data_IF_045187879796
#
_entry.id   IF_045187879796
#
_cell.length_a   1.000
_cell.length_b   1.000
_cell.length_c   1.000
_cell.angle_alpha   90.00
_cell.angle_beta   90.00
_cell.angle_gamma   90.00
#
_symmetry.space_group_name_H-M   'P 1'
#
loop_
_entity.id
_entity.type
_entity.pdbx_description
1 polymer ?
#
# COMPACT_ATOMS: atom_id res chain seq x y z
N UNK A 1 -37.86 34.82 6.19
CA UNK A 1 -36.13 35.17 6.68
C UNK A 1 -35.72 33.10 7.02
N UNK A 2 -36.60 32.27 7.23
CA UNK A 2 -36.29 31.16 7.00
C UNK A 2 -35.54 30.01 5.97
N UNK A 3 -36.00 30.40 4.93
CA UNK A 3 -35.83 29.88 4.02
C UNK A 3 -34.41 30.35 2.89
N UNK A 4 -33.80 31.77 3.39
CA UNK A 4 -32.75 31.88 3.42
C UNK A 4 -31.43 31.57 4.18
N UNK A 5 -31.73 31.31 5.41
CA UNK A 5 -30.76 30.36 6.53
C UNK A 5 -30.64 28.93 5.55
N UNK A 6 -31.77 28.28 5.04
CA UNK A 6 -31.84 27.13 4.78
C UNK A 6 -31.05 26.76 3.37
N UNK A 7 -30.91 28.24 2.52
CA UNK A 7 -30.50 27.92 0.98
C UNK A 7 -28.86 28.08 0.98
N UNK A 8 -28.82 28.98 2.14
CA UNK A 8 -27.64 29.18 2.55
C UNK A 8 -26.43 28.05 3.09
N UNK A 9 -27.27 27.42 3.79
CA UNK A 9 -26.92 26.19 4.45
C UNK A 9 -26.66 25.02 3.91
N UNK A 10 -27.38 24.63 2.56
CA UNK A 10 -27.45 24.13 1.79
C UNK A 10 -26.24 23.65 0.47
N UNK A 11 -26.29 25.25 0.61
CA UNK A 11 -24.95 25.90 -0.77
C UNK A 11 -23.23 25.68 -0.15
N UNK A 12 -23.46 25.83 1.05
CA UNK A 12 -22.10 25.54 1.52
C UNK A 12 -22.03 24.23 1.99
N UNK A 13 -23.01 23.45 2.14
CA UNK A 13 -22.62 21.96 2.95
C UNK A 13 -22.51 21.24 0.58
N UNK A 14 -23.03 21.47 -0.26
CA UNK A 14 -22.70 21.40 -1.66
C UNK A 14 -20.98 21.69 -2.04
N UNK A 15 -20.54 22.80 -1.27
CA UNK A 15 -19.29 23.73 -1.71
C UNK A 15 -18.18 22.42 -1.00
N UNK A 16 -18.55 22.42 0.34
CA UNK A 16 -17.85 21.71 0.66
C UNK A 16 -17.43 20.48 0.58
N UNK A 17 -18.81 19.25 0.11
CA UNK A 17 -18.71 18.53 -0.56
C UNK A 17 -17.46 18.38 -1.90
N UNK A 18 -17.96 19.32 -2.54
CA UNK A 18 -17.46 19.64 -4.26
C UNK A 18 -15.72 19.52 -3.61
N UNK A 19 -15.33 20.40 -2.27
CA UNK A 19 -14.14 20.61 -2.08
C UNK A 19 -13.65 19.51 -1.51
N UNK A 20 -13.82 18.71 -1.01
CA UNK A 20 -13.47 17.68 -0.38
C UNK A 20 -13.16 16.59 -1.20
N UNK A 21 -14.30 16.34 -2.88
CA UNK A 21 -13.92 15.67 -3.49
C UNK A 21 -12.48 16.02 -5.16
N UNK A 22 -12.73 17.04 -4.62
CA UNK A 22 -11.53 17.59 -5.94
C UNK A 22 -10.09 17.53 -4.70
N UNK A 23 -9.97 17.60 -3.53
CA UNK A 23 -8.53 17.45 -2.97
C UNK A 23 -8.13 15.82 -2.55
N UNK A 24 -9.28 15.03 -2.53
CA UNK A 24 -9.34 13.91 -2.54
C UNK A 24 -8.79 13.51 -3.81
N UNK A 25 -9.21 13.62 -5.40
CA UNK A 25 -8.75 13.38 -6.56
C UNK A 25 -7.27 13.90 -6.59
N UNK A 26 -7.19 15.37 -6.13
CA UNK A 26 -5.74 15.57 -6.52
C UNK A 26 -4.74 14.58 -5.63
N UNK A 27 -4.92 14.54 -4.46
CA UNK A 27 -4.45 13.65 -3.40
C UNK A 27 -3.89 12.22 -4.28
N UNK A 28 -4.92 11.73 -4.99
CA UNK A 28 -4.92 10.62 -5.77
C UNK A 28 -3.97 10.48 -6.71
N UNK A 29 -4.07 11.73 -7.54
CA UNK A 29 -3.43 12.13 -8.27
C UNK A 29 -1.94 12.13 -8.02
N UNK A 30 -1.62 13.01 -6.96
CA UNK A 30 0.19 13.56 -6.79
C UNK A 30 0.65 11.70 -6.17
N UNK A 31 -0.08 10.81 -5.50
CA UNK A 31 -0.19 9.42 -5.33
C UNK A 31 0.70 8.80 -6.88
N UNK A 32 -0.47 8.60 -7.70
CA UNK A 32 -0.16 7.98 -8.90
C UNK A 32 1.05 8.48 -9.74
N UNK A 33 1.61 9.66 -9.60
CA UNK A 33 2.51 11.10 -10.28
C UNK A 33 4.06 10.30 -9.44
N UNK A 34 3.51 9.95 -8.13
CA UNK A 34 4.78 9.67 -7.13
C UNK A 34 4.94 8.05 -7.18
N UNK A 35 4.10 7.36 -7.94
CA UNK A 35 4.16 6.31 -8.03
C UNK A 35 4.96 5.82 -9.27
N UNK A 36 4.66 6.49 -10.26
CA UNK A 36 4.59 6.08 -11.88
C UNK A 36 6.51 7.04 -11.70
N UNK A 37 6.75 7.99 -11.43
CA UNK A 37 7.71 8.45 -10.93
C UNK A 37 9.23 7.99 -10.40
N UNK A 38 8.97 7.05 -9.04
CA UNK A 38 9.54 5.74 -8.63
C UNK A 38 9.72 4.55 -9.78
N UNK A 39 8.96 4.55 -10.82
CA UNK A 39 8.71 3.37 -11.31
C UNK A 39 9.48 3.36 -12.75
N UNK A 40 9.26 4.88 -13.14
CA UNK A 40 10.42 4.95 -14.18
C UNK A 40 11.91 4.81 -13.68
N UNK A 41 12.85 4.02 -13.99
CA UNK A 41 13.89 3.97 -13.57
C UNK A 41 14.58 5.49 -14.02
N UNK A 42 15.47 5.97 -12.95
CA UNK A 42 16.23 7.27 -13.17
C UNK A 42 17.45 6.98 -13.84
N UNK A 43 17.59 7.29 -15.03
CA UNK A 43 19.24 7.74 -15.59
C UNK A 43 19.03 9.18 -14.52
N UNK A 44 19.91 8.93 -13.48
CA UNK A 44 20.64 10.31 -13.12
C UNK A 44 19.99 11.77 -13.19
N UNK A 45 19.00 11.60 -13.23
CA UNK A 45 18.28 13.43 -13.59
C UNK A 45 17.58 13.95 -12.85
N UNK A 46 17.79 14.22 -11.54
CA UNK A 46 17.14 15.38 -10.51
C UNK A 46 17.85 16.80 -10.72
N UNK A 47 18.34 16.83 -12.12
CA UNK A 47 18.00 18.46 -13.20
C UNK A 47 16.77 18.59 -13.79
N UNK A 48 15.63 19.06 -12.56
CA UNK A 48 14.98 19.84 -13.49
C UNK A 48 15.41 21.41 -13.56
N UNK A 49 15.45 22.04 -14.94
CA UNK A 49 15.60 23.42 -15.11
C UNK A 49 14.44 24.16 -14.64
N UNK A 50 14.51 24.48 -13.51
CA UNK A 50 13.34 25.52 -12.73
C UNK A 50 14.33 26.90 -13.50
N UNK A 51 13.71 27.42 -14.97
CA UNK A 51 14.19 28.70 -15.50
C UNK A 51 13.46 29.60 -14.41
N UNK A 52 14.05 30.37 -14.13
CA UNK A 52 14.23 31.87 -13.65
C UNK A 52 14.30 32.00 -12.12
N UNK A 53 15.28 31.88 -11.62
CA UNK A 53 16.13 32.12 -10.51
C UNK A 53 17.70 31.74 -10.58
N UNK A 54 18.37 32.23 -11.47
CA UNK A 54 19.58 32.14 -11.13
C UNK A 54 20.29 33.00 -10.44
N UNK A 55 20.69 33.02 -9.39
CA UNK A 55 21.89 32.61 -8.73
C UNK A 55 22.05 32.04 -7.51
N UNK A 56 23.09 31.06 -7.20
CA UNK A 56 23.84 29.90 -6.37
C UNK A 56 22.99 28.70 -6.24
N UNK A 57 22.81 27.79 -7.23
CA UNK A 57 23.19 26.45 -7.21
C UNK A 57 24.07 26.02 -8.07
N UNK A 58 25.53 26.08 -7.78
CA UNK A 58 26.48 25.35 -7.91
C UNK A 58 27.61 24.76 -7.11
N UNK A 59 26.74 24.49 -5.58
CA UNK A 59 27.41 23.53 -4.29
C UNK A 59 26.57 22.69 -4.63
N UNK A 60 25.24 22.51 -4.79
CA UNK A 60 24.59 21.05 -4.40
C UNK A 60 24.38 20.13 -5.41
N UNK A 61 25.67 20.10 -6.18
CA UNK A 61 25.99 19.21 -7.01
C UNK A 61 26.93 17.65 -6.78
N UNK A 62 27.91 18.00 -5.25
CA UNK A 62 28.34 16.92 -4.89
C UNK A 62 27.26 16.23 -3.23
N UNK A 63 26.54 16.74 -3.13
CA UNK A 63 25.44 16.04 -2.22
C UNK A 63 25.10 14.58 -2.10
N UNK A 64 25.55 13.92 -1.23
CA UNK A 64 25.15 12.16 -1.09
C UNK A 64 23.23 12.44 -1.50
N UNK A 65 22.43 11.58 -2.48
CA UNK A 65 21.23 11.58 -2.68
C UNK A 65 20.83 11.45 -1.18
N UNK A 66 19.87 12.09 -0.77
CA UNK A 66 18.99 12.22 0.55
C UNK A 66 18.48 10.38 0.67
N UNK A 67 19.18 9.97 1.93
CA UNK A 67 18.55 8.76 2.55
C UNK A 67 17.56 8.15 2.32
N UNK A 68 16.50 8.83 2.17
CA UNK A 68 15.24 8.53 1.87
C UNK A 68 15.05 7.71 0.84
N UNK A 69 15.52 8.23 -0.26
CA UNK A 69 15.63 7.70 -1.74
C UNK A 69 15.59 6.42 -1.43
N UNK A 70 16.61 5.70 -1.35
CA UNK A 70 17.10 4.19 -1.17
C UNK A 70 15.97 3.70 -0.42
N UNK A 71 15.43 3.90 0.70
CA UNK A 71 14.48 3.79 1.28
C UNK A 71 13.25 3.42 0.74
N UNK A 72 13.06 4.25 -0.06
CA UNK A 72 11.56 4.11 -0.88
C UNK A 72 11.76 3.41 -2.24
N UNK A 73 12.59 3.40 -2.91
CA UNK A 73 12.68 2.57 -3.92
C UNK A 73 12.86 1.02 -3.67
N UNK A 74 13.53 0.58 -2.21
CA UNK A 74 13.66 -0.58 -1.85
C UNK A 74 12.28 -1.08 -1.02
N UNK A 75 11.57 -0.33 -0.42
CA UNK A 75 10.58 -0.76 -0.32
C UNK A 75 9.41 -0.89 -1.37
N UNK A 76 9.39 0.24 -2.35
CA UNK A 76 8.89 0.07 -3.27
C UNK A 76 9.16 -1.92 -4.12
N UNK A 77 10.22 -1.96 -4.54
CA UNK A 77 10.74 -2.95 -4.85
C UNK A 77 9.94 -4.23 -4.26
N UNK A 78 10.59 -4.40 -2.99
CA UNK A 78 9.94 -5.63 -2.16
C UNK A 78 8.56 -5.38 -1.95
N UNK A 79 8.06 -4.21 -2.16
CA UNK A 79 5.93 -4.61 -2.65
C UNK A 79 5.63 -5.23 -3.42
N UNK A 80 6.89 -4.79 -4.48
CA UNK A 80 5.79 -5.35 -6.01
C UNK A 80 6.75 -7.27 -6.40
N UNK A 81 7.68 -7.28 -5.48
CA UNK A 81 7.88 -8.71 -5.41
C UNK A 81 6.66 -9.69 -4.59
N UNK A 82 6.36 -9.21 -3.16
CA UNK A 82 5.20 -9.30 -2.62
C UNK A 82 4.20 -9.49 -3.42
N UNK A 83 3.48 -8.54 -4.05
CA UNK A 83 2.27 -8.60 -5.27
C UNK A 83 2.55 -9.98 -6.44
N UNK A 84 3.73 -10.08 -7.00
CA UNK A 84 3.83 -11.03 -7.65
C UNK A 84 3.92 -12.36 -7.08
N UNK A 85 4.45 -12.15 -5.70
CA UNK A 85 4.73 -13.72 -5.14
C UNK A 85 3.32 -14.32 -5.07
N UNK A 86 2.12 -13.80 -5.03
CA UNK A 86 0.80 -14.18 -4.75
C UNK A 86 0.22 -15.55 -5.11
N UNK A 87 -0.33 -16.34 -4.21
CA UNK A 87 -1.04 -17.19 -5.10
C UNK A 87 -1.70 -17.59 -6.09
N UNK A 88 -1.45 -18.06 -6.80
CA UNK A 88 -2.59 -18.17 -8.47
C UNK A 88 -3.50 -19.13 -8.43
N UNK A 89 -3.41 -20.76 -7.16
CA UNK A 89 -4.06 -21.50 -7.47
C UNK A 89 -4.52 -21.94 -5.72
N UNK A 90 -5.05 -22.78 -5.41
CA UNK A 90 -5.54 -23.19 -4.24
C UNK A 90 -4.06 -24.05 -3.74
N UNK A 91 -3.31 -24.62 -4.63
CA UNK A 91 -2.55 -25.89 -4.37
C UNK A 91 -1.00 -24.84 -3.83
N UNK A 92 -0.99 -23.77 -4.80
CA UNK A 92 -0.01 -23.06 -4.50
C UNK A 92 -0.23 -22.27 -3.48
N UNK A 93 -1.13 -22.14 -2.68
CA UNK A 93 -1.35 -21.53 -1.41
C UNK A 93 -1.40 -22.34 0.08
N UNK A 94 -1.82 -23.61 -0.45
CA UNK A 94 -1.36 -24.58 0.74
C UNK A 94 0.14 -25.08 0.91
N UNK A 95 1.23 -25.12 -0.28
CA UNK A 95 2.17 -25.07 -0.22
C UNK A 95 2.51 -23.74 -0.04
N UNK A 96 2.52 -22.74 0.05
CA UNK A 96 2.95 -21.66 0.16
C UNK A 96 2.82 -21.15 1.65
N UNK A 97 1.49 -21.56 2.61
CA UNK A 97 1.54 -22.21 4.01
C UNK A 97 2.12 -22.90 4.62
N UNK A 98 2.25 -24.18 3.91
CA UNK A 98 3.29 -25.37 4.37
C UNK A 98 4.28 -24.69 4.62
N UNK A 99 4.80 -24.40 3.59
CA UNK A 99 6.55 -24.01 3.63
C UNK A 99 6.86 -22.82 4.44
N UNK A 100 5.92 -21.71 5.00
CA UNK A 100 6.12 -20.88 5.66
C UNK A 100 5.86 -21.01 6.89
N UNK A 101 5.04 -21.94 7.48
CA UNK A 101 4.35 -21.97 8.67
C UNK A 101 5.11 -23.39 9.37
N UNK A 102 6.29 -24.07 8.89
CA UNK A 102 7.04 -25.12 9.56
C UNK A 102 5.82 -26.07 9.65
N UNK A 103 5.76 -26.45 8.09
CA UNK A 103 4.59 -27.66 8.10
C UNK A 103 3.72 -27.74 8.59
N UNK A 104 3.19 -27.03 9.27
CA UNK A 104 1.86 -27.02 9.43
C UNK A 104 0.77 -27.43 8.52
N UNK A 105 -0.15 -27.71 8.51
CA UNK A 105 -1.86 -28.49 7.75
C UNK A 105 -2.22 -26.65 7.65
N UNK A 106 -2.79 -26.48 6.52
CA UNK A 106 -4.03 -25.03 6.19
C UNK A 106 -5.14 -25.49 7.19
N UNK A 107 -5.81 -24.78 8.16
CA UNK A 107 -6.83 -24.93 9.12
C UNK A 107 -8.35 -25.76 8.14
N UNK A 108 -8.97 -26.31 8.48
CA UNK A 108 -10.14 -26.16 7.92
C UNK A 108 -11.08 -25.32 7.11
N UNK A 109 -11.43 -25.26 6.18
CA UNK A 109 -11.86 -24.17 5.19
C UNK A 109 -11.18 -23.62 4.58
N UNK A 110 -10.03 -23.59 4.41
CA UNK A 110 -8.86 -22.55 3.67
C UNK A 110 -9.09 -22.60 2.36
N UNK A 111 -9.81 -23.76 1.43
CA UNK A 111 -9.79 -24.02 0.35
C UNK A 111 -11.52 -22.56 0.21
N UNK A 112 -12.38 -22.69 0.61
CA UNK A 112 -13.40 -21.85 1.17
C UNK A 112 -13.10 -20.29 1.17
N UNK A 113 -12.42 -20.60 2.18
CA UNK A 113 -11.66 -18.65 2.29
C UNK A 113 -11.40 -19.00 0.91
N UNK A 114 -10.32 -19.49 0.62
CA UNK A 114 -9.36 -19.11 -0.59
C UNK A 114 -9.76 -18.59 -1.85
N UNK A 115 -11.14 -19.56 -2.32
CA UNK A 115 -12.66 -19.08 -3.20
C UNK A 115 -12.92 -17.50 -2.81
N UNK A 116 -13.12 -17.45 -1.42
CA UNK A 116 -13.89 -16.20 -0.88
C UNK A 116 -12.31 -14.95 -1.29
N UNK A 117 -12.01 -14.83 -1.48
CA UNK A 117 -10.37 -14.03 -0.94
C UNK A 117 -10.29 -13.57 -2.48
N UNK A 118 -10.12 -14.67 -3.35
CA UNK A 118 -9.94 -14.61 -5.27
C UNK A 118 -11.74 -13.71 -5.38
N UNK A 119 -12.98 -14.31 -5.05
CA UNK A 119 -14.09 -13.21 -5.12
C UNK A 119 -14.06 -12.00 -5.47
N UNK A 120 -13.31 -12.16 -4.27
CA UNK A 120 -13.49 -10.39 -3.54
C UNK A 120 -11.87 -9.65 -3.96
N UNK A 121 -11.32 -9.83 -4.70
CA UNK A 121 -10.64 -9.50 -4.97
C UNK A 121 -9.07 -8.80 -3.85
N UNK A 122 -9.01 -9.97 -2.45
CA UNK A 122 -8.29 -9.52 -1.75
C UNK A 122 -6.92 -9.74 -1.83
N UNK A 123 -6.05 -8.24 -2.00
CA UNK A 123 -4.66 -8.19 -2.41
C UNK A 123 -3.74 -9.09 -1.58
N UNK A 124 -3.54 -9.64 -0.78
CA UNK A 124 -2.63 -10.35 0.27
C UNK A 124 -2.91 -11.57 0.85
N UNK A 125 -3.23 -12.54 -0.44
CA UNK A 125 -3.50 -13.96 0.36
C UNK A 125 -2.82 -14.61 0.96
N UNK A 126 -1.67 -14.78 1.29
CA UNK A 126 -0.56 -15.33 1.69
C UNK A 126 0.14 -14.97 3.16
N UNK A 127 -0.06 -13.41 2.90
CA UNK A 127 0.68 -12.82 3.86
C UNK A 127 0.16 -12.20 5.18
N UNK A 128 -0.28 -13.45 5.95
CA UNK A 128 -0.59 -13.49 7.71
C UNK A 128 0.24 -13.57 8.54
N UNK A 129 1.69 -14.00 8.26
CA UNK A 129 3.04 -13.66 9.03
C UNK A 129 2.74 -13.32 10.44
N UNK A 130 2.13 -12.04 10.32
CA UNK A 130 2.16 -11.73 11.71
C UNK A 130 0.94 -11.82 13.16
N UNK A 131 -0.26 -12.46 12.31
CA UNK A 131 -1.01 -12.92 12.84
C UNK A 131 -0.68 -14.61 13.16
N UNK A 132 0.27 -15.13 12.60
CA UNK A 132 0.55 -16.39 12.84
C UNK A 132 1.58 -16.88 13.82
N UNK A 133 2.47 -15.74 13.55
CA UNK A 133 3.52 -14.95 15.05
C UNK A 133 2.45 -15.32 16.18
N UNK A 134 1.99 -14.27 16.55
CA UNK A 134 1.04 -14.05 17.67
C UNK A 134 0.66 -15.07 18.09
N UNK A 135 -0.43 -16.01 17.06
CA UNK A 135 -1.06 -17.33 17.49
C UNK A 135 0.17 -18.50 17.93
N UNK A 136 1.21 -18.10 17.99
CA UNK A 136 2.14 -19.44 17.99
C UNK A 136 2.36 -19.83 19.64
N UNK A 137 2.65 -18.62 20.50
CA UNK A 137 2.13 -19.35 21.82
C UNK A 137 1.00 -20.16 22.00
N UNK A 138 0.10 -19.76 21.38
CA UNK A 138 -1.26 -20.38 21.93
C UNK A 138 -1.18 -22.09 20.66
N UNK A 139 -0.65 -22.36 20.47
CA UNK A 139 -0.15 -24.05 19.76
C UNK A 139 -0.14 -24.75 20.79
N UNK A 140 0.26 -24.63 21.93
CA UNK A 140 0.74 -25.61 22.83
C UNK A 140 0.15 -25.99 24.05
N UNK A 141 -0.91 -24.95 24.09
CA UNK A 141 -1.78 -25.10 25.14
C UNK A 141 -2.58 -25.95 24.81
N UNK A 142 -3.46 -26.74 25.77
CA UNK A 142 -4.58 -27.71 26.14
C UNK A 142 -5.81 -26.99 25.72
N UNK A 143 -6.92 -27.45 25.35
CA UNK A 143 -8.40 -26.69 25.30
C UNK A 143 -8.47 -26.27 26.48
N UNK A 144 -8.15 -26.81 27.68
CA UNK A 144 -8.76 -26.34 29.00
C UNK A 144 -8.01 -25.35 29.33
N UNK A 145 -6.86 -24.76 28.79
CA UNK A 145 -6.21 -23.48 29.15
C UNK A 145 -6.13 -22.75 27.93
N UNK A 146 -6.71 -22.63 26.96
CA UNK A 146 -6.82 -21.42 25.80
C UNK A 146 -8.57 -20.63 26.35
#
# INVERSE_FOLDING_TARGET
FIAFKQQSSTYTLITLKQQHHELTSHAKQLKSDLLNWLDAAVPNQLRTPRTAAAESISAAENQPPHPILPLLLNARQTWKSILQSQPVSLEQARLDYVNRFHLLQPPPGFDQWFQFARLHNFTLINRFDGLMADLEPFRQLSPTEL
#
